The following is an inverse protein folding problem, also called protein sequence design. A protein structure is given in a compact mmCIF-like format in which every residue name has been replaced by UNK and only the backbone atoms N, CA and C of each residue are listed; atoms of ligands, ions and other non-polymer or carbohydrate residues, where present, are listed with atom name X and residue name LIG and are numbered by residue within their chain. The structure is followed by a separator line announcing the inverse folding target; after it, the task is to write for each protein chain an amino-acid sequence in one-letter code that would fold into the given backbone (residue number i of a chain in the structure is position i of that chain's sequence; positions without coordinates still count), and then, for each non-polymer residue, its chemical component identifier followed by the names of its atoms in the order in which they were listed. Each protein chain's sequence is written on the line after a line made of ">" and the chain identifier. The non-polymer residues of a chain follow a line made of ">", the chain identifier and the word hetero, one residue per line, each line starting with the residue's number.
data_IF_979124166193
#
_entry.id   IF_979124166193
#
_cell.length_a   1.000
_cell.length_b   1.000
_cell.length_c   1.000
_cell.angle_alpha   90.00
_cell.angle_beta   90.00
_cell.angle_gamma   90.00
#
_symmetry.space_group_name_H-M   'P 1'
#
loop_
_entity.id
_entity.type
_entity.pdbx_description
1 polymer ?
#
# COMPACT_ATOMS: atom_id res chain seq x y z
N UNK A 1 8.46 19.04 -3.38
CA UNK A 1 7.48 19.02 -4.72
C UNK A 1 8.16 19.20 -5.80
N UNK A 2 10.06 19.99 -5.71
CA UNK A 2 10.27 19.79 -7.13
C UNK A 2 11.45 18.91 -7.30
N UNK A 3 11.79 17.95 -5.95
CA UNK A 3 12.07 16.52 -6.26
C UNK A 3 11.23 15.40 -6.95
N UNK A 4 10.26 15.67 -6.40
CA UNK A 4 9.35 14.75 -6.56
C UNK A 4 8.62 15.49 -8.56
N UNK A 5 8.48 15.94 -8.45
CA UNK A 5 7.93 16.14 -9.99
C UNK A 5 9.25 15.93 -11.16
N UNK A 6 10.17 16.35 -10.94
CA UNK A 6 11.75 16.09 -11.48
C UNK A 6 11.61 14.79 -11.86
N UNK A 7 11.65 13.51 -10.14
CA UNK A 7 11.56 12.61 -10.51
C UNK A 7 10.67 11.53 -11.22
N UNK A 8 9.61 12.17 -11.11
CA UNK A 8 8.69 11.58 -11.53
C UNK A 8 8.11 11.40 -13.52
N UNK A 9 9.12 13.04 -13.38
CA UNK A 9 9.23 13.08 -15.20
C UNK A 9 10.47 12.61 -15.68
N UNK A 10 11.37 12.56 -15.08
CA UNK A 10 12.88 11.23 -15.58
C UNK A 10 12.72 9.73 -15.67
N UNK A 11 11.80 9.42 -14.70
CA UNK A 11 11.56 7.86 -14.52
C UNK A 11 10.83 7.03 -15.73
N UNK A 12 9.85 7.87 -16.49
CA UNK A 12 9.07 7.28 -18.14
C UNK A 12 10.34 7.36 -19.01
N UNK A 13 11.29 8.35 -18.87
CA UNK A 13 12.28 8.73 -19.99
C UNK A 13 13.54 7.75 -19.87
N UNK A 14 13.65 6.92 -18.80
CA UNK A 14 14.86 6.20 -18.83
C UNK A 14 14.34 4.46 -18.30
N UNK A 15 13.27 3.82 -18.74
CA UNK A 15 12.27 2.75 -18.18
C UNK A 15 12.80 1.50 -17.50
N UNK A 16 14.34 1.83 -18.02
CA UNK A 16 14.88 0.48 -17.99
C UNK A 16 15.79 0.51 -16.86
N UNK A 17 16.00 1.47 -16.01
CA UNK A 17 17.02 1.98 -15.57
C UNK A 17 16.63 3.12 -14.23
N UNK A 18 17.23 2.71 -13.14
CA UNK A 18 17.11 3.32 -12.08
C UNK A 18 17.76 5.00 -12.15
N UNK A 19 16.74 5.53 -11.86
CA UNK A 19 17.52 7.55 -11.85
C UNK A 19 18.23 7.48 -10.40
N UNK A 20 19.51 8.29 -10.81
CA UNK A 20 19.99 8.38 -9.17
C UNK A 20 19.98 9.65 -9.14
N UNK A 21 20.32 9.96 -7.76
CA UNK A 21 20.14 11.52 -7.21
C UNK A 21 21.12 12.20 -8.08
N UNK A 22 22.25 11.67 -8.49
CA UNK A 22 23.33 12.65 -9.42
C UNK A 22 22.59 12.93 -10.74
N UNK A 23 21.40 12.30 -11.21
CA UNK A 23 20.96 12.41 -12.52
C UNK A 23 19.76 13.67 -12.12
N UNK A 24 19.18 13.60 -10.97
CA UNK A 24 18.30 14.02 -10.40
C UNK A 24 18.68 15.51 -10.11
N UNK A 25 19.31 15.67 -9.18
CA UNK A 25 20.41 16.83 -8.79
C UNK A 25 20.50 18.09 -10.17
N UNK A 26 21.87 16.77 -10.85
CA UNK A 26 21.83 17.63 -12.43
C UNK A 26 20.61 18.21 -12.79
N UNK A 27 19.67 17.14 -13.52
CA UNK A 27 18.37 17.37 -14.08
C UNK A 27 17.84 19.25 -13.57
N UNK A 28 17.80 19.12 -12.22
CA UNK A 28 17.41 20.51 -10.86
C UNK A 28 18.46 21.29 -11.04
N UNK A 29 19.44 21.51 -11.69
CA UNK A 29 21.09 22.05 -11.40
C UNK A 29 21.16 22.53 -9.93
N UNK A 30 20.80 21.47 -8.88
CA UNK A 30 21.11 21.43 -7.30
C UNK A 30 22.23 20.92 -6.93
N UNK A 31 22.85 21.18 -5.91
CA UNK A 31 23.83 20.07 -5.45
C UNK A 31 23.23 18.85 -4.90
N UNK A 32 23.76 17.65 -4.56
CA UNK A 32 23.55 16.64 -3.73
C UNK A 32 23.26 16.92 -2.32
N UNK A 33 24.23 17.76 -2.13
CA UNK A 33 23.78 18.30 -0.32
C UNK A 33 21.74 18.32 -0.26
N UNK A 34 21.54 19.33 -1.25
CA UNK A 34 20.11 19.87 -1.47
C UNK A 34 19.35 18.41 -1.25
N UNK A 35 19.50 17.64 -2.55
CA UNK A 35 18.67 16.48 -1.76
C UNK A 35 19.14 15.54 -0.77
N UNK A 36 19.71 15.36 0.27
CA UNK A 36 20.16 14.67 1.54
C UNK A 36 19.78 15.58 2.17
N UNK A 37 19.40 16.92 2.46
CA UNK A 37 18.82 17.50 3.30
C UNK A 37 17.11 17.41 3.56
N UNK A 38 16.72 16.08 2.41
CA UNK A 38 14.98 16.46 2.34
C UNK A 38 14.71 14.65 2.57
N UNK A 39 16.03 13.62 1.93
CA UNK A 39 15.64 12.70 1.49
C UNK A 39 17.14 12.11 1.99
N UNK A 40 17.03 10.64 2.62
CA UNK A 40 18.55 9.75 2.67
C UNK A 40 18.51 9.39 1.21
N UNK A 41 17.37 9.02 0.59
CA UNK A 41 18.04 8.41 -1.27
C UNK A 41 16.65 7.97 -2.05
N UNK A 42 17.09 7.56 -3.00
CA UNK A 42 15.41 7.71 -3.71
C UNK A 42 14.42 7.19 -3.42
N UNK A 43 14.22 5.62 -2.37
CA UNK A 43 13.40 4.93 -2.50
C UNK A 43 12.65 5.41 -0.96
N UNK A 44 13.65 6.81 -0.41
CA UNK A 44 12.79 7.69 0.96
C UNK A 44 11.63 8.31 -0.28
N UNK A 45 12.18 9.27 -1.41
CA UNK A 45 12.04 10.25 -1.66
C UNK A 45 10.75 9.81 -3.04
N UNK A 46 10.51 8.70 -3.55
CA UNK A 46 8.85 7.39 -4.30
C UNK A 46 8.20 7.28 -2.68
N UNK A 47 8.75 7.03 -1.77
CA UNK A 47 7.55 6.58 -0.75
C UNK A 47 6.93 8.15 -0.30
N UNK A 48 7.67 9.32 -0.43
CA UNK A 48 7.36 10.48 0.03
C UNK A 48 6.14 10.71 -1.18
N UNK A 49 6.49 10.62 -2.66
CA UNK A 49 5.79 10.85 -3.64
C UNK A 49 4.09 9.94 -3.34
N UNK A 50 4.40 8.73 -3.25
CA UNK A 50 3.32 8.33 -2.95
C UNK A 50 2.50 8.89 -1.66
N UNK A 51 2.84 8.97 -1.04
CA UNK A 51 1.98 8.98 0.16
C UNK A 51 1.72 10.78 0.51
N UNK A 52 2.69 11.89 0.14
CA UNK A 52 2.34 13.69 0.00
C UNK A 52 1.44 13.21 -0.87
N UNK A 53 1.42 12.76 -1.99
CA UNK A 53 0.32 13.04 -3.15
C UNK A 53 -1.03 12.45 -3.41
N UNK A 54 -1.25 11.18 -2.29
CA UNK A 54 -2.20 10.59 -1.96
C UNK A 54 -2.71 11.48 -0.57
N UNK A 55 -2.42 11.96 0.28
CA UNK A 55 -2.80 12.80 1.16
C UNK A 55 -3.12 13.86 0.52
N UNK A 56 -2.56 14.56 -0.16
CA UNK A 56 -3.34 15.89 -0.76
C UNK A 56 -4.74 15.45 -1.33
N UNK A 57 -4.69 14.41 -2.49
CA UNK A 57 -5.67 14.13 -2.97
C UNK A 57 -6.84 13.79 -2.06
N UNK A 58 -6.83 13.18 -0.83
CA UNK A 58 -7.91 12.51 -0.02
C UNK A 58 -7.83 13.80 0.62
N UNK A 59 -7.52 14.98 1.11
CA UNK A 59 -7.93 15.91 1.91
C UNK A 59 -8.89 16.71 0.25
N UNK A 60 -8.44 16.57 -0.39
CA UNK A 60 -9.68 17.53 -1.81
C UNK A 60 -10.88 16.41 -2.15
N UNK A 61 -11.02 15.48 -1.64
CA UNK A 61 -11.97 14.50 -1.67
C UNK A 61 -13.24 14.87 0.12
N UNK A 62 -13.47 14.85 -0.15
CA UNK A 62 -14.57 15.47 1.08
C UNK A 62 -15.27 14.44 1.96
N UNK A 63 -14.57 13.82 2.89
CA UNK A 63 -14.70 12.78 3.68
C UNK A 63 -15.40 13.33 4.89
N UNK A 64 -16.04 14.59 5.26
CA UNK A 64 -15.78 14.54 6.35
C UNK A 64 -16.85 13.87 7.36
N UNK A 65 -17.80 13.04 6.60
CA UNK A 65 -18.92 12.19 7.64
C UNK A 65 -17.77 10.85 7.80
N UNK A 66 -16.84 10.90 7.45
CA UNK A 66 -16.22 9.26 7.70
C UNK A 66 -15.47 8.83 8.24
N UNK A 67 -14.67 7.69 8.92
CA UNK A 67 -14.40 7.43 9.42
C UNK A 67 -12.84 7.22 9.24
N UNK A 68 -12.11 7.79 9.60
CA UNK A 68 -10.44 8.48 9.07
C UNK A 68 -9.62 7.47 10.07
N UNK A 69 -9.09 7.14 9.71
CA UNK A 69 -8.04 6.35 10.27
C UNK A 69 -6.24 6.71 9.87
N UNK A 70 -5.07 7.04 10.53
CA UNK A 70 -4.22 7.47 9.72
C UNK A 70 -3.42 6.39 9.25
N UNK A 71 -2.86 6.22 7.95
CA UNK A 71 -1.97 4.95 7.66
C UNK A 71 -0.52 4.96 7.92
N UNK A 72 -0.36 4.37 8.45
CA UNK A 72 1.02 3.78 9.04
C UNK A 72 1.55 2.82 8.85
N UNK A 73 2.65 2.70 7.98
CA UNK A 73 3.53 1.31 7.82
C UNK A 73 4.53 0.73 8.95
N UNK A 74 4.87 1.70 10.11
CA UNK A 74 5.44 1.50 11.21
C UNK A 74 5.28 2.65 11.98
N UNK A 75 5.58 2.28 13.37
CA UNK A 75 5.52 2.68 14.35
C UNK A 75 6.42 4.34 14.68
N UNK A 76 7.39 3.97 14.00
CA UNK A 76 8.81 5.09 13.89
C UNK A 76 8.56 5.91 12.20
N UNK A 77 7.15 6.04 11.87
CA UNK A 77 7.21 6.61 10.20
C UNK A 77 7.79 7.94 10.37
N UNK A 78 8.66 8.60 9.68
CA UNK A 78 9.19 9.45 9.43
C UNK A 78 8.49 10.28 9.14
N UNK A 79 7.60 10.57 8.44
CA UNK A 79 6.48 11.61 7.60
C UNK A 79 5.54 12.06 8.14
N UNK A 80 5.54 13.19 8.46
CA UNK A 80 4.53 14.15 8.95
C UNK A 80 3.08 13.88 8.43
N UNK A 81 2.86 14.08 6.55
CA UNK A 81 2.07 14.03 6.28
C UNK A 81 1.49 13.01 6.01
N UNK A 82 0.77 11.87 6.66
CA UNK A 82 0.07 10.52 6.49
C UNK A 82 -0.96 10.35 5.94
N UNK A 83 -1.06 9.61 4.48
CA UNK A 83 -2.62 10.04 3.91
C UNK A 83 -3.35 9.05 5.14
N UNK A 84 -4.76 9.03 4.91
CA UNK A 84 -5.38 8.31 5.86
C UNK A 84 -6.61 7.67 5.18
N UNK A 85 -6.84 6.60 5.85
CA UNK A 85 -7.91 5.48 5.55
C UNK A 85 -9.09 6.12 6.19
N UNK A 86 -10.24 6.11 5.00
CA UNK A 86 -11.44 6.48 5.13
C UNK A 86 -12.63 5.25 4.94
N UNK A 87 -13.41 5.02 5.83
CA UNK A 87 -14.47 4.09 5.54
C UNK A 87 -15.84 4.96 6.27
N UNK A 88 -16.96 4.32 5.93
CA UNK A 88 -18.27 4.88 6.21
C UNK A 88 -19.08 3.27 6.49
N UNK A 89 -20.00 3.66 7.31
CA UNK A 89 -20.79 2.52 7.08
C UNK A 89 -22.51 1.95 7.18
N UNK A 90 -22.70 1.89 6.14
CA UNK A 90 -24.14 1.51 5.52
C UNK A 90 -24.54 0.01 5.36
N UNK A 91 -25.84 0.29 5.98
CA UNK A 91 -26.48 -1.08 5.81
C UNK A 91 -25.83 -2.57 6.30
N UNK A 92 -24.62 -2.52 7.27
CA UNK A 92 -23.96 -3.46 7.47
C UNK A 92 -22.95 -3.85 6.91
N UNK A 93 -22.68 -3.08 5.82
CA UNK A 93 -21.66 -3.01 4.93
C UNK A 93 -20.29 -1.95 5.17
N UNK A 94 -19.09 -2.04 5.15
CA UNK A 94 -18.50 -1.15 4.97
C UNK A 94 -18.32 -0.19 3.56
N UNK A 95 -18.58 1.38 3.06
CA UNK A 95 -18.21 2.09 2.23
C UNK A 95 -17.37 2.39 1.90
N UNK A 96 -16.29 2.05 1.06
CA UNK A 96 -15.53 2.64 0.68
C UNK A 96 -14.78 2.85 -0.76
N UNK A 97 -16.08 2.86 -1.58
CA UNK A 97 -15.86 3.30 -3.20
C UNK A 97 -15.15 4.34 -3.14
N UNK A 98 -15.79 5.23 -2.63
CA UNK A 98 -16.02 6.83 -2.69
C UNK A 98 -13.67 6.86 -2.88
N UNK A 99 -13.28 6.61 -1.65
CA UNK A 99 -12.35 6.39 -0.95
C UNK A 99 -11.52 5.64 -2.35
N UNK A 100 -11.71 4.73 -2.68
CA UNK A 100 -10.74 4.15 -3.69
C UNK A 100 -10.50 4.53 -5.12
N UNK A 101 -12.06 5.22 -4.75
CA UNK A 101 -11.95 5.96 -6.73
C UNK A 101 -11.33 7.38 -6.73
N UNK A 102 -10.75 7.99 -5.62
CA UNK A 102 -9.74 8.98 -5.59
C UNK A 102 -8.56 8.26 -5.49
N UNK A 103 -7.74 7.38 -4.82
CA UNK A 103 -7.01 6.55 -4.97
C UNK A 103 -6.78 6.30 -6.45
N UNK A 104 -7.36 5.64 -6.93
CA UNK A 104 -7.59 5.16 -8.58
C UNK A 104 -7.53 6.63 -9.71
N UNK A 105 -7.97 7.43 -9.31
CA UNK A 105 -7.62 9.17 -10.06
C UNK A 105 -6.24 9.28 -9.85
N UNK A 106 -6.00 9.29 -8.52
CA UNK A 106 -4.57 9.61 -8.60
C UNK A 106 -3.43 8.66 -9.46
N UNK A 107 -3.67 7.84 -9.10
CA UNK A 107 -2.24 6.53 -9.99
C UNK A 107 -2.61 6.57 -11.17
N UNK A 108 -4.25 6.73 -11.74
CA UNK A 108 -4.28 7.14 -12.90
C UNK A 108 -3.38 8.32 -13.81
N UNK A 109 -3.89 9.05 -13.31
CA UNK A 109 -3.20 10.69 -13.40
C UNK A 109 -1.90 10.56 -13.55
N UNK A 110 -1.38 9.54 -13.06
CA UNK A 110 0.42 9.47 -12.97
C UNK A 110 0.96 7.97 -13.39
N UNK A 111 -0.21 7.43 -14.37
CA UNK A 111 0.17 5.95 -14.46
C UNK A 111 1.62 6.14 -15.66
N UNK A 112 1.69 6.23 -16.19
CA UNK A 112 3.06 6.17 -16.96
C UNK A 112 4.09 5.84 -15.62
N UNK A 113 4.63 6.95 -14.94
CA UNK A 113 5.05 6.59 -13.87
C UNK A 113 5.05 5.35 -13.06
N UNK A 114 3.79 4.85 -12.33
CA UNK A 114 3.15 4.18 -11.09
C UNK A 114 3.61 3.24 -12.46
N UNK A 115 3.44 2.67 -13.58
CA UNK A 115 3.73 1.12 -14.61
C UNK A 115 5.12 1.15 -14.40
N UNK A 116 6.01 2.10 -14.70
CA UNK A 116 7.05 1.24 -14.67
C UNK A 116 8.10 1.30 -12.70
N UNK A 117 7.16 1.94 -12.29
CA UNK A 117 8.01 2.06 -10.66
C UNK A 117 7.22 0.68 -10.38
N UNK A 118 5.70 -0.03 -10.41
CA UNK A 118 5.36 -1.81 -10.24
C UNK A 118 6.11 -2.55 -10.75
N UNK A 119 6.88 -2.23 -12.12
CA UNK A 119 7.37 -3.54 -12.96
C UNK A 119 8.64 -3.52 -12.75
N UNK A 120 9.39 -1.93 -12.41
CA UNK A 120 11.06 -2.80 -12.84
C UNK A 120 11.33 -3.07 -11.38
N UNK A 121 12.38 -3.78 -11.45
CA UNK A 121 13.40 -4.51 -10.51
C UNK A 121 14.09 -3.60 -9.82
N UNK A 122 14.30 -2.36 -10.47
CA UNK A 122 15.72 -1.36 -10.11
C UNK A 122 14.76 -0.77 -8.68
N UNK A 123 13.79 -0.69 -8.84
CA UNK A 123 13.38 0.49 -7.67
C UNK A 123 13.25 -0.38 -6.33
N UNK A 124 12.66 0.28 -4.67
CA UNK A 124 11.92 -0.45 -3.94
C UNK A 124 10.25 -0.97 -4.43
N UNK A 125 10.58 -2.27 -3.75
CA UNK A 125 9.02 -2.65 -4.16
C UNK A 125 7.91 -1.47 -3.50
N UNK A 126 7.61 -0.22 -4.23
CA UNK A 126 6.87 -0.10 -3.94
C UNK A 126 5.36 -0.59 -3.53
N UNK A 127 4.90 -1.41 -4.54
CA UNK A 127 4.01 -2.23 -3.72
C UNK A 127 4.10 -2.93 -2.78
N UNK A 128 4.72 -3.83 -2.28
CA UNK A 128 5.01 -4.37 -0.89
C UNK A 128 5.09 -3.31 0.17
N UNK A 129 5.65 -1.82 -0.09
CA UNK A 129 5.48 -0.55 0.82
C UNK A 129 3.98 -0.19 1.03
N UNK A 130 3.04 -0.29 -0.27
CA UNK A 130 1.31 -0.08 0.08
C UNK A 130 0.81 -1.34 0.48
N UNK A 131 1.22 -2.34 0.52
CA UNK A 131 0.65 -3.55 1.16
C UNK A 131 0.69 -3.76 2.41
N UNK A 132 1.67 -3.29 3.12
CA UNK A 132 2.15 -2.98 4.52
C UNK A 132 1.87 -2.03 5.17
N UNK A 133 1.38 -0.96 4.06
CA UNK A 133 0.50 0.22 4.93
C UNK A 133 -0.70 0.48 4.98
N UNK A 134 -1.52 -0.71 4.18
CA UNK A 134 -3.06 -0.81 4.44
C UNK A 134 -3.27 -2.20 4.76
N UNK A 135 -2.47 -3.19 5.30
CA UNK A 135 -2.86 -4.23 6.06
C UNK A 135 -3.51 -3.97 7.34
N UNK A 136 -2.99 -2.95 8.37
CA UNK A 136 -3.34 -2.83 9.61
C UNK A 136 -4.96 -2.23 9.20
N UNK A 137 -5.43 -1.40 8.69
CA UNK A 137 -7.21 -1.29 8.28
C UNK A 137 -7.59 -2.02 7.60
N UNK A 138 -6.83 -3.20 6.76
CA UNK A 138 -7.89 -4.12 6.75
C UNK A 138 -8.26 -5.40 7.77
N UNK A 139 -7.42 -5.50 8.60
CA UNK A 139 -7.52 -6.44 9.89
C UNK A 139 -8.57 -5.41 10.71
N UNK A 140 -8.66 -4.01 10.67
CA UNK A 140 -10.13 -3.37 11.24
C UNK A 140 -10.94 -3.48 10.52
N UNK A 141 -10.80 -3.72 9.13
CA UNK A 141 -12.39 -4.04 8.76
C UNK A 141 -12.69 -5.54 8.75
N UNK A 142 -11.97 -6.11 8.83
CA UNK A 142 -11.92 -8.07 9.33
C UNK A 142 -12.80 -8.30 10.70
N UNK A 143 -12.33 -6.98 12.01
CA UNK A 143 -12.79 -7.21 13.05
C UNK A 143 -14.22 -6.51 13.30
N UNK A 144 -14.51 -5.46 12.36
CA UNK A 144 -15.77 -4.69 11.68
C UNK A 144 -17.28 -5.90 11.83
N UNK A 145 -16.55 -6.97 10.83
CA UNK A 145 -17.58 -7.85 10.30
C UNK A 145 -17.65 -8.93 11.41
N UNK A 146 -16.54 -9.13 12.16
CA UNK A 146 -16.89 -10.14 13.35
C UNK A 146 -17.63 -9.62 14.13
N UNK A 147 -18.03 -8.86 14.36
CA UNK A 147 -19.13 -7.74 15.00
C UNK A 147 -19.16 -8.42 17.02
N UNK A 148 -17.40 -8.12 17.09
CA UNK A 148 -17.33 -8.40 19.05
C UNK A 148 -17.15 -10.38 18.87
N UNK A 149 -17.77 -11.03 17.68
CA UNK A 149 -17.49 -12.26 18.04
C UNK A 149 -15.64 -12.46 18.10
N UNK A 150 -15.01 -13.46 18.78
CA UNK A 150 -13.97 -13.84 18.74
C UNK A 150 -13.22 -14.63 17.84
N UNK A 151 -11.83 -14.32 17.07
CA UNK A 151 -11.43 -15.14 15.91
C UNK A 151 -9.92 -15.17 16.47
N UNK A 152 -9.02 -16.31 16.26
CA UNK A 152 -7.76 -16.31 16.36
C UNK A 152 -6.90 -15.03 15.45
N UNK A 153 -6.07 -14.16 16.32
CA UNK A 153 -5.64 -13.33 15.21
C UNK A 153 -4.79 -13.69 13.74
N UNK A 154 -4.11 -15.13 13.75
CA UNK A 154 -4.00 -15.44 12.48
C UNK A 154 -4.96 -15.94 11.58
N UNK A 155 -5.92 -15.97 11.89
CA UNK A 155 -7.13 -16.19 10.79
C UNK A 155 -7.29 -14.69 10.31
N UNK A 156 -7.74 -14.00 11.41
CA UNK A 156 -8.03 -12.59 10.97
C UNK A 156 -7.03 -11.91 9.54
N UNK A 157 -5.50 -12.14 10.21
CA UNK A 157 -4.07 -11.60 9.64
C UNK A 157 -4.71 -12.37 8.13
N UNK A 158 -4.77 -14.08 7.94
CA UNK A 158 -4.98 -14.22 6.82
C UNK A 158 -6.12 -13.70 5.77
N UNK A 159 -7.32 -13.40 6.50
CA UNK A 159 -8.63 -12.36 5.40
C UNK A 159 -8.09 -11.40 4.77
N UNK A 160 -7.16 -10.60 6.29
CA UNK A 160 -7.08 -9.07 5.82
C UNK A 160 -5.65 -9.10 4.65
N UNK A 161 -4.94 -10.19 4.92
CA UNK A 161 -3.63 -10.46 3.76
C UNK A 161 -4.21 -10.38 2.68
N UNK A 162 -5.14 -11.77 2.13
CA UNK A 162 -5.66 -12.22 1.26
C UNK A 162 -6.65 -11.12 0.44
N UNK A 163 -7.36 -10.22 1.28
CA UNK A 163 -7.82 -9.47 0.59
C UNK A 163 -7.23 -8.05 0.35
N UNK A 164 -6.19 -7.27 0.82
CA UNK A 164 -5.22 -6.12 0.64
C UNK A 164 -4.35 -6.86 -0.52
N UNK A 165 -4.02 -7.65 -0.71
CA UNK A 165 -3.18 -8.24 -1.90
C UNK A 165 -4.27 -8.82 -3.09
N UNK A 166 -5.22 -8.88 -2.94
CA UNK A 166 -6.29 -9.03 -4.03
C UNK A 166 -6.78 -7.73 -4.26
N UNK A 167 -6.89 -6.78 -3.59
CA UNK A 167 -7.03 -5.52 -4.29
C UNK A 167 -6.11 -4.75 -4.85
N UNK A 168 -4.74 -4.85 -4.20
CA UNK A 168 -4.02 -4.36 -4.68
C UNK A 168 -2.96 -4.71 -5.91
N UNK A 169 -3.39 -5.87 -5.56
CA UNK A 169 -2.24 -6.76 -6.82
C UNK A 169 -3.27 -7.11 -8.05
N UNK A 170 -4.39 -6.66 -8.49
CA UNK A 170 -5.26 -6.61 -9.04
C UNK A 170 -4.87 -5.43 -10.00
N UNK A 171 -4.98 -3.85 -8.85
CA UNK A 171 -4.40 -3.00 -9.08
C UNK A 171 -3.15 -3.17 -10.27
N UNK A 172 -1.68 -3.17 -9.71
CA UNK A 172 -0.18 -4.23 -9.72
C UNK A 172 -0.52 -4.29 -11.48
N UNK A 173 -1.47 -5.53 -11.65
CA UNK A 173 -1.83 -6.41 -12.64
C UNK A 173 -2.24 -5.66 -13.76
N UNK A 174 -2.76 -4.73 -13.70
CA UNK A 174 -3.53 -3.88 -15.01
C UNK A 174 -2.73 -3.04 -14.96
N UNK A 175 -1.49 -2.15 -14.41
CA UNK A 175 -0.86 -1.15 -14.03
C UNK A 175 0.27 -1.49 -14.95
N UNK A 176 0.65 -3.00 -14.71
CA UNK A 176 1.88 -3.53 -15.40
C UNK A 176 1.64 -4.12 -16.92
N UNK A 177 0.37 -4.76 -17.10
CA UNK A 177 0.01 -5.52 -18.13
C UNK A 177 -0.68 -5.25 -18.75
N UNK A 178 -1.50 -4.07 -18.69
CA UNK A 178 -2.78 -3.34 -19.94
C UNK A 178 -2.60 -1.81 -19.37
N UNK A 179 -2.73 -1.30 -21.08
CA UNK A 179 -2.64 -0.07 -21.45
C UNK A 179 -3.97 0.44 -20.96
N UNK A 180 -4.87 -0.43 -21.32
CA UNK A 180 -6.42 -0.46 -21.54
C UNK A 180 -7.25 0.22 -20.13
N UNK A 181 -7.00 -0.54 -19.20
CA UNK A 181 -7.63 -0.55 -18.15
C UNK A 181 -7.66 0.55 -17.74
N UNK A 182 -9.24 0.92 -17.09
CA UNK A 182 -9.40 2.65 -16.61
C UNK A 182 -10.07 1.83 -15.60
N UNK A 183 -9.34 1.98 -14.44
CA UNK A 183 -9.55 1.53 -12.74
C UNK A 183 -10.69 2.30 -12.46
N UNK A 184 -10.93 3.94 -12.77
CA UNK A 184 -12.23 4.60 -12.30
C UNK A 184 -13.54 3.86 -12.76
N UNK A 185 -13.61 3.33 -14.01
CA UNK A 185 -15.17 2.87 -14.54
C UNK A 185 -15.32 1.14 -13.85
N UNK A 186 -14.52 0.46 -13.01
CA UNK A 186 -14.63 -0.51 -12.41
C UNK A 186 -14.48 -0.95 -11.24
N UNK A 187 -14.49 0.49 -10.33
CA UNK A 187 -13.71 0.69 -8.73
C UNK A 187 -15.42 -0.23 -8.00
N UNK A 188 -16.72 1.16 -8.49
CA UNK A 188 -17.51 -0.02 -8.34
C UNK A 188 -18.30 -1.12 -7.76
N UNK A 189 -17.62 -1.46 -8.80
CA UNK A 189 -18.66 -3.00 -8.90
C UNK A 189 -17.40 -3.49 -8.09
N UNK A 190 -16.27 -3.34 -8.63
CA UNK A 190 -15.07 -4.41 -7.90
C UNK A 190 -14.99 -3.69 -6.44
N UNK A 191 -15.22 -2.72 -5.52
CA UNK A 191 -15.55 -2.50 -4.73
C UNK A 191 -16.65 -3.42 -3.66
N UNK A 192 -17.87 -3.22 -4.21
CA UNK A 192 -18.99 -4.26 -3.49
C UNK A 192 -18.65 -5.34 -3.61
N UNK A 193 -18.17 -6.13 -4.97
CA UNK A 193 -17.40 -7.40 -4.48
C UNK A 193 -16.39 -8.02 -3.48
N UNK A 194 -15.37 -6.84 -3.58
CA UNK A 194 -14.60 -7.20 -2.67
C UNK A 194 -14.48 -7.29 -0.78
N UNK A 195 -15.82 -6.12 -1.19
CA UNK A 195 -16.37 -6.17 0.93
C UNK A 195 -17.57 -6.99 0.64
N UNK A 196 -18.38 -8.02 0.29
CA UNK A 196 -19.34 -8.90 -0.01
C UNK A 196 -18.33 -10.04 0.08
N UNK A 197 -16.92 -10.31 -0.23
CA UNK A 197 -16.32 -11.33 -0.46
C UNK A 197 -15.75 -11.26 0.81
N UNK A 198 -15.06 -10.25 1.62
CA UNK A 198 -14.35 -9.98 2.75
C UNK A 198 -15.20 -10.60 4.03
N UNK A 199 -16.93 -10.21 3.51
CA UNK A 199 -18.01 -10.56 4.98
C UNK A 199 -17.73 -11.51 4.64
N UNK A 200 -18.07 -12.78 3.33
CA UNK A 200 -19.01 -14.18 3.43
C UNK A 200 -17.46 -14.96 3.95
N UNK A 201 -16.07 -14.10 3.92
CA UNK A 201 -14.90 -14.60 4.24
C UNK A 201 -14.51 -14.87 5.68
N UNK A 202 -15.50 -13.82 6.23
CA UNK A 202 -15.31 -14.09 7.70
C UNK A 202 -16.31 -14.39 8.39
N UNK A 203 -17.66 -14.74 7.42
CA UNK A 203 -18.43 -15.78 8.17
C UNK A 203 -17.96 -17.34 8.17
N UNK A 204 -17.53 -17.83 6.75
CA UNK A 204 -17.20 -18.99 6.78
C UNK A 204 -16.07 -18.89 7.69
N UNK A 205 -14.92 -18.51 7.58
CA UNK A 205 -14.06 -18.78 8.47
C UNK A 205 -14.09 -19.07 9.74
N UNK A 206 -15.53 -17.83 10.64
CA UNK A 206 -15.78 -17.97 11.94
C UNK A 206 -16.56 -19.33 11.96
N UNK A 207 -17.62 -19.94 11.25
CA UNK A 207 -18.07 -21.08 11.30
C UNK A 207 -17.47 -22.29 11.13
N UNK A 208 -15.99 -22.30 10.62
CA UNK A 208 -14.94 -23.24 10.58
C UNK A 208 -14.12 -23.26 11.29
N UNK A 209 -13.92 -22.77 12.15
CA UNK A 209 -13.01 -22.29 13.66
C UNK A 209 -14.22 -22.75 14.69
N UNK A 210 -15.51 -22.09 14.66
CA UNK A 210 -16.27 -23.17 15.77
C UNK A 210 -16.33 -24.38 15.69
N UNK A 211 -16.96 -24.99 14.24
CA UNK A 211 -17.09 -26.54 14.23
C UNK A 211 -15.96 -27.45 14.22
N UNK A 212 -14.82 -27.00 14.19
CA UNK A 212 -13.22 -27.77 14.57
C UNK A 212 -12.83 -27.24 15.57
N UNK A 213 -13.03 -27.20 16.53
CA UNK A 213 -12.47 -26.44 17.30
C UNK A 213 -10.51 -26.64 17.28
N UNK A 214 -10.60 -25.44 16.10
CA UNK A 214 -9.33 -24.79 15.83
C UNK A 214 -8.71 -23.92 16.80
N UNK A 215 -9.43 -23.36 18.03
CA UNK A 215 -9.02 -22.49 18.96
C UNK A 215 -8.27 -23.62 19.83
N UNK A 216 -8.79 -24.71 20.30
CA UNK A 216 -8.27 -25.85 20.73
C UNK A 216 -6.86 -26.40 20.57
N UNK A 217 -6.68 -26.30 19.37
CA UNK A 217 -5.18 -26.55 18.21
C UNK A 217 -4.12 -25.60 18.44
N UNK A 218 -4.58 -24.65 18.29
CA UNK A 218 -3.92 -23.36 18.09
C UNK A 218 -3.51 -22.93 19.41
N UNK A 219 -4.44 -23.04 20.64
CA UNK A 219 -4.50 -22.83 22.23
C UNK A 219 -3.18 -23.52 23.00
N UNK A 220 -2.94 -24.70 22.24
CA UNK A 220 -1.96 -25.70 23.01
C UNK A 220 -0.61 -25.95 22.48
N UNK A 221 -0.60 -24.94 21.60
CA UNK A 221 0.92 -24.71 21.10
C UNK A 221 1.57 -22.95 21.12
N UNK A 222 1.74 -22.99 22.57
CA UNK A 222 2.88 -21.92 22.91
C UNK A 222 3.70 -21.57 21.94
N UNK A 223 3.95 -21.52 20.87
CA UNK A 223 4.96 -21.18 20.14
C UNK A 223 4.57 -20.29 19.16
N UNK A 224 4.47 -18.55 20.00
CA UNK A 224 4.47 -17.58 18.62
C UNK A 224 5.05 -17.58 17.29
N UNK A 225 4.65 -18.28 16.85
CA UNK A 225 5.60 -18.38 15.20
C UNK A 225 5.50 -16.75 15.08
N UNK A 226 6.90 -16.04 15.27
CA UNK A 226 7.50 -14.61 14.77
C UNK A 226 7.39 -15.00 13.60
N UNK A 227 6.41 -14.47 12.87
CA UNK A 227 7.03 -13.70 11.50
C UNK A 227 8.38 -12.91 11.14
N UNK A 228 9.23 -13.21 10.82
CA UNK A 228 10.71 -12.75 11.05
C UNK A 228 10.09 -10.95 10.43
N UNK A 229 9.99 -10.21 10.83
CA UNK A 229 9.74 -8.93 9.96
C UNK A 229 10.62 -8.93 9.31
N UNK A 230 10.52 -8.34 7.84
CA UNK A 230 10.82 -7.83 7.16
C UNK A 230 12.44 -7.31 7.78
N UNK A 231 13.37 -7.86 8.11
CA UNK A 231 14.52 -6.75 8.83
C UNK A 231 15.36 -5.87 7.75
N UNK A 232 15.69 -4.91 8.20
CA UNK A 232 16.46 -3.92 7.06
C UNK A 232 17.76 -4.79 6.68
N UNK A 233 18.22 -5.66 6.54
CA UNK A 233 19.22 -6.22 6.53
C UNK A 233 20.05 -6.11 4.91
N UNK A 234 18.76 -6.01 3.87
CA UNK A 234 19.16 -6.26 2.51
C UNK A 234 19.79 -4.98 1.66
N UNK A 235 20.24 -3.96 2.57
CA UNK A 235 20.49 -2.84 2.20
C UNK A 235 21.71 -2.10 1.66
N UNK A 236 22.83 -2.69 2.56
CA UNK A 236 23.79 -2.69 2.77
C UNK A 236 24.98 -3.47 2.05
N UNK A 237 24.78 -4.26 0.85
CA UNK A 237 25.62 -4.93 0.12
C UNK A 237 24.89 -4.80 -1.69
N UNK A 238 25.01 -3.49 -2.13
CA UNK A 238 25.59 -3.19 -3.60
C UNK A 238 26.78 -2.57 -3.15
N UNK A 239 27.73 -2.60 -3.15
CA UNK A 239 28.95 -2.53 -2.71
C UNK A 239 29.93 -2.17 -4.45
N UNK A 240 30.79 -0.97 -4.11
CA UNK A 240 30.87 -0.54 -5.36
C UNK A 240 31.90 -1.37 -5.90
N UNK A 241 31.41 -2.09 -7.02
CA UNK A 241 32.41 -2.57 -8.24
C UNK A 241 33.69 -1.65 -8.76
N UNK A 242 34.63 -1.44 -7.97
CA UNK A 242 35.86 -0.74 -8.52
C UNK A 242 36.47 -2.01 -9.46
N UNK A 243 36.37 -1.99 -10.72
CA UNK A 243 36.94 -2.95 -11.70
C UNK A 243 38.62 -1.97 -11.66
N UNK A 244 39.45 -2.27 -11.63
CA UNK A 244 41.07 -2.14 -11.48
C UNK A 244 41.43 -3.37 -13.00
#
# INVERSE_FOLDING_TARGET
>A
QRFASAFMTLVPQTPTKRVTVAELTRYLHVDRKTFYNYFDNIDSLMIWIYRAYLAKMLEDALFDDWEKEKLSADAFDPYPELPFYARRREKGLLCQGPYFKAMAYHWENHRRYYSIVFSSSCYLDLFDYIIALFLPPFREDVRYYLDGRQMPDIVVDFIAEYHVMGVFGRLRYHFTQTNKFIMQDEIDSFWNYAHTAMKESVECCFEAVERRGIARLLGQGGQTVRFRGYHRERFSECGDGRLS
#
